data_IF_093430142235
#
_entry.id   IF_093430142235
#
_cell.length_a   1.000
_cell.length_b   1.000
_cell.length_c   1.000
_cell.angle_alpha   90.00
_cell.angle_beta   90.00
_cell.angle_gamma   90.00
#
_symmetry.space_group_name_H-M   'P 1'
#
loop_
_entity.id
_entity.type
_entity.pdbx_description
1 polymer ?
#
# COMPACT_ATOMS: atom_id res chain seq x y z
N UNK A 1 36.41 -25.19 -16.41
CA UNK A 1 34.88 -24.35 -16.44
C UNK A 1 35.12 -22.93 -15.37
N UNK A 2 35.45 -21.92 -15.49
CA UNK A 2 36.11 -21.05 -14.51
C UNK A 2 34.29 -21.03 -12.88
N UNK A 3 34.61 -21.00 -12.52
CA UNK A 3 33.65 -20.60 -11.35
C UNK A 3 32.86 -19.73 -10.95
N UNK A 4 33.16 -18.68 -11.36
CA UNK A 4 32.69 -17.25 -11.74
C UNK A 4 31.30 -17.49 -12.87
N UNK A 5 31.82 -18.28 -13.72
CA UNK A 5 30.66 -18.79 -14.62
C UNK A 5 29.35 -19.37 -14.25
N UNK A 6 29.80 -20.51 -13.41
CA UNK A 6 28.71 -21.28 -13.01
C UNK A 6 27.42 -20.20 -11.98
N UNK A 7 28.27 -19.64 -11.51
CA UNK A 7 27.54 -18.60 -10.42
C UNK A 7 26.78 -17.72 -11.13
N UNK A 8 26.65 -17.32 -12.19
CA UNK A 8 26.11 -16.33 -13.26
C UNK A 8 24.97 -17.21 -13.88
N UNK A 9 25.23 -18.20 -13.74
CA UNK A 9 23.96 -19.30 -14.43
C UNK A 9 22.81 -19.80 -13.16
N UNK A 10 23.56 -20.01 -12.30
CA UNK A 10 22.57 -20.38 -10.93
C UNK A 10 21.65 -19.00 -10.40
N UNK A 11 22.53 -17.46 -10.74
CA UNK A 11 21.65 -16.05 -10.33
C UNK A 11 20.79 -16.04 -11.47
N UNK A 12 21.22 -16.34 -12.44
CA UNK A 12 20.21 -15.96 -13.98
C UNK A 12 19.06 -17.73 -13.94
N UNK A 13 18.87 -18.28 -13.38
CA UNK A 13 17.93 -19.34 -12.79
C UNK A 13 17.26 -19.13 -12.35
N UNK A 14 17.53 -19.02 -10.36
CA UNK A 14 16.89 -18.14 -9.66
C UNK A 14 16.02 -17.15 -9.99
N UNK A 15 16.34 -15.96 -11.01
CA UNK A 15 15.52 -15.02 -11.47
C UNK A 15 14.61 -15.45 -12.35
N UNK A 16 14.47 -16.55 -12.88
CA UNK A 16 13.15 -17.42 -14.11
C UNK A 16 12.33 -18.15 -13.42
N UNK A 17 12.67 -18.44 -12.15
CA UNK A 17 11.93 -19.17 -11.74
C UNK A 17 10.62 -18.93 -10.56
N UNK A 18 10.96 -17.60 -10.63
CA UNK A 18 10.03 -16.24 -9.83
C UNK A 18 8.96 -15.97 -10.67
N UNK A 19 9.07 -16.02 -11.87
CA UNK A 19 8.37 -15.81 -12.91
C UNK A 19 7.08 -16.84 -13.18
N UNK A 20 7.63 -18.18 -12.28
CA UNK A 20 6.75 -19.06 -13.20
C UNK A 20 5.89 -19.13 -12.12
N UNK A 21 5.81 -19.13 -11.01
CA UNK A 21 4.79 -19.16 -9.72
C UNK A 21 3.83 -18.12 -9.61
N UNK A 22 3.15 -18.72 -11.28
CA UNK A 22 1.37 -17.94 -11.13
C UNK A 22 0.42 -18.15 -10.60
N UNK A 23 0.12 -16.53 -9.55
CA UNK A 23 -1.07 -16.80 -8.73
C UNK A 23 -2.18 -18.03 -9.40
N UNK A 24 -2.30 -19.04 -9.17
CA UNK A 24 -3.69 -19.85 -9.42
C UNK A 24 -4.64 -19.17 -8.38
N UNK A 25 -5.13 -17.85 -8.47
CA UNK A 25 -5.96 -17.72 -7.49
C UNK A 25 -7.39 -18.55 -7.98
N UNK A 26 -8.08 -19.07 -7.16
CA UNK A 26 -9.20 -19.49 -7.88
C UNK A 26 -10.20 -18.78 -7.35
N UNK A 27 -10.82 -17.89 -7.91
CA UNK A 27 -11.98 -17.48 -7.05
C UNK A 27 -12.80 -18.47 -6.85
N UNK A 28 -13.11 -18.21 -5.48
CA UNK A 28 -13.97 -19.47 -4.50
C UNK A 28 -15.71 -18.93 -4.82
N UNK A 29 -16.71 -19.40 -5.59
CA UNK A 29 -18.05 -18.53 -5.61
C UNK A 29 -18.50 -18.95 -4.01
N UNK A 30 -18.27 -17.43 -2.97
CA UNK A 30 -18.80 -16.90 -2.85
C UNK A 30 -20.42 -16.94 -2.83
N UNK A 31 -21.47 -17.57 -1.65
CA UNK A 31 -22.63 -16.92 -1.50
C UNK A 31 -22.85 -15.93 -1.55
N UNK A 32 -23.94 -15.15 -1.81
CA UNK A 32 -24.47 -13.43 -1.79
C UNK A 32 -24.17 -12.98 -0.17
N UNK A 33 -23.06 -13.02 0.07
CA UNK A 33 -22.47 -12.46 1.11
C UNK A 33 -21.69 -11.08 1.05
N UNK A 34 -21.76 -10.43 1.58
CA UNK A 34 -20.82 -9.00 2.02
C UNK A 34 -19.53 -9.06 2.68
N UNK A 35 -19.43 -10.65 2.27
CA UNK A 35 -17.49 -10.53 2.46
C UNK A 35 -16.96 -10.46 1.84
N UNK A 36 -15.84 -9.45 1.57
CA UNK A 36 -14.69 -9.28 0.62
C UNK A 36 -13.63 -8.94 1.49
N UNK A 37 -12.19 -9.09 0.39
CA UNK A 37 -11.19 -8.63 0.59
C UNK A 37 -10.45 -7.36 0.02
N UNK A 38 -10.28 -6.47 0.12
CA UNK A 38 -9.82 -5.51 -0.51
C UNK A 38 -8.02 -5.03 0.15
N UNK A 39 -7.02 -5.17 -1.17
CA UNK A 39 -5.77 -4.99 -0.30
C UNK A 39 -5.29 -4.22 -1.46
N UNK A 40 -4.81 -2.85 -0.89
CA UNK A 40 -4.58 -1.73 -1.69
C UNK A 40 -3.07 -0.98 -1.22
N UNK A 41 -2.60 -0.19 -1.92
CA UNK A 41 -1.66 0.44 -1.91
C UNK A 41 -1.25 1.55 -2.98
N UNK A 42 -0.99 2.46 -2.57
CA UNK A 42 0.06 3.57 -3.27
C UNK A 42 1.56 3.92 -3.14
N UNK A 43 2.31 4.13 -4.13
CA UNK A 43 3.72 4.44 -4.15
C UNK A 43 3.56 6.01 -5.07
N UNK A 44 4.67 6.83 -4.14
CA UNK A 44 4.59 8.18 -4.47
C UNK A 44 6.13 8.60 -5.13
N UNK A 45 6.83 8.61 -6.11
CA UNK A 45 8.13 9.22 -6.69
C UNK A 45 7.44 10.59 -7.17
N UNK A 46 8.48 11.70 -6.69
CA UNK A 46 8.72 13.14 -7.22
C UNK A 46 10.19 12.71 -7.70
N UNK A 47 9.94 13.31 -8.75
CA UNK A 47 11.20 13.99 -9.51
C UNK A 47 11.04 15.87 -9.77
N UNK A 48 12.25 16.61 -9.69
CA UNK A 48 12.51 17.97 -9.62
C UNK A 48 13.35 18.37 -10.23
N UNK A 49 12.81 19.08 -11.57
CA UNK A 49 14.03 20.13 -12.04
C UNK A 49 13.72 21.64 -11.79
N UNK A 50 14.85 22.85 -11.19
CA UNK A 50 14.52 24.05 -10.95
C UNK A 50 16.01 24.63 -11.79
N UNK A 51 15.53 25.54 -12.36
CA UNK A 51 16.23 25.95 -12.69
C UNK A 51 16.47 27.71 -12.46
N UNK A 52 17.10 28.32 -12.06
CA UNK A 52 16.97 29.93 -11.51
C UNK A 52 17.65 30.71 -12.45
N UNK A 53 18.32 30.84 -13.43
CA UNK A 53 19.25 31.26 -14.58
C UNK A 53 20.99 31.65 -13.99
N UNK A 54 21.43 30.64 -13.30
CA UNK A 54 22.65 30.53 -13.19
C UNK A 54 23.38 29.65 -13.37
N UNK A 55 24.40 29.37 -12.24
CA UNK A 55 25.26 27.75 -12.55
C UNK A 55 24.50 26.95 -11.78
N UNK A 56 24.65 25.40 -12.67
CA UNK A 56 23.96 24.54 -12.12
C UNK A 56 24.52 23.74 -11.53
N UNK A 57 23.73 23.68 -10.30
CA UNK A 57 23.59 22.57 -9.26
C UNK A 57 23.59 20.88 -9.40
N UNK A 58 24.20 20.38 -8.77
CA UNK A 58 23.52 19.08 -8.57
C UNK A 58 22.61 18.56 -7.94
N UNK A 59 22.02 19.90 -6.91
CA UNK A 59 21.07 19.87 -6.51
C UNK A 59 19.54 20.37 -6.87
N UNK A 60 20.15 20.64 -8.38
CA UNK A 60 18.95 21.12 -9.25
C UNK A 60 17.87 20.39 -10.40
N UNK A 61 18.38 19.20 -9.84
CA UNK A 61 17.78 17.65 -10.42
C UNK A 61 17.48 16.85 -9.18
N UNK A 62 16.55 16.66 -9.05
CA UNK A 62 15.77 15.79 -7.66
C UNK A 62 15.31 14.38 -7.70
N UNK A 63 15.64 13.57 -7.73
CA UNK A 63 14.30 12.24 -7.46
C UNK A 63 14.54 11.77 -5.90
N UNK A 64 13.26 11.71 -5.62
CA UNK A 64 12.94 11.08 -4.39
C UNK A 64 11.82 10.57 -4.05
N UNK A 65 12.21 9.11 -3.29
CA UNK A 65 10.46 8.25 -3.08
C UNK A 65 10.14 8.93 -2.02
N UNK A 66 9.11 9.92 -2.02
CA UNK A 66 7.93 10.24 -0.54
C UNK A 66 7.49 9.14 -0.19
N UNK A 67 6.15 8.49 -0.59
CA UNK A 67 5.45 7.79 0.13
C UNK A 67 5.78 6.35 -0.42
N UNK A 68 5.57 5.15 0.49
CA UNK A 68 4.78 3.73 -0.16
C UNK A 68 3.20 3.49 1.14
N UNK A 69 2.52 2.97 1.01
CA UNK A 69 1.55 2.94 1.73
C UNK A 69 0.90 1.27 1.01
N UNK A 70 0.00 0.36 2.16
CA UNK A 70 -0.25 -0.46 2.33
C UNK A 70 -2.06 -0.10 2.93
N UNK A 71 -3.13 -0.56 2.26
CA UNK A 71 -4.34 -0.66 3.10
C UNK A 71 -4.85 -1.75 2.74
N UNK A 72 -5.57 -2.08 3.73
CA UNK A 72 -6.44 -3.82 4.05
C UNK A 72 -7.37 -3.24 4.25
N UNK A 73 -8.94 -3.35 3.53
CA UNK A 73 -10.07 -3.67 3.63
C UNK A 73 -10.54 -5.00 3.40
N UNK A 74 -11.40 -5.50 4.53
CA UNK A 74 -12.17 -6.59 4.20
C UNK A 74 -13.19 -6.96 5.11
N UNK A 75 -14.48 -7.96 4.92
CA UNK A 75 -15.43 -8.04 5.96
C UNK A 75 -15.73 -9.59 5.52
N UNK A 76 -15.69 -10.67 6.59
CA UNK A 76 -16.08 -11.86 6.45
C UNK A 76 -17.18 -12.07 7.94
N UNK A 77 -18.22 -12.52 7.18
CA UNK A 77 -19.44 -13.13 8.17
C UNK A 77 -19.93 -11.50 9.17
N UNK A 78 -19.76 -10.48 8.76
CA UNK A 78 -20.16 -8.87 9.80
C UNK A 78 -19.35 -8.74 10.49
N UNK A 79 -17.56 -9.65 10.76
CA UNK A 79 -16.59 -8.71 11.27
C UNK A 79 -15.90 -8.68 9.87
N UNK A 80 -15.30 -7.31 10.31
CA UNK A 80 -13.98 -6.48 9.07
C UNK A 80 -13.29 -5.96 10.15
N UNK A 81 -12.24 -5.58 9.16
CA UNK A 81 -11.44 -4.71 9.10
C UNK A 81 -10.78 -3.39 8.41
N UNK A 82 -10.25 -2.35 9.01
CA UNK A 82 -10.01 -1.18 8.16
C UNK A 82 -8.24 -1.31 8.41
N UNK A 83 -7.50 -1.02 7.52
CA UNK A 83 -6.04 -0.82 8.12
C UNK A 83 -5.22 -0.13 7.08
N UNK A 84 -4.75 0.89 7.52
CA UNK A 84 -3.69 1.90 6.27
C UNK A 84 -2.32 2.02 7.46
N UNK A 85 -1.06 1.68 6.81
CA UNK A 85 0.30 1.51 7.12
C UNK A 85 0.70 2.15 6.26
N UNK A 86 1.71 3.61 6.64
CA UNK A 86 2.49 4.55 5.90
C UNK A 86 3.81 4.42 5.77
N UNK A 87 5.02 4.86 5.03
CA UNK A 87 6.17 4.76 5.05
C UNK A 87 6.54 5.78 4.49
N UNK A 88 7.49 6.51 4.75
CA UNK A 88 8.26 7.84 4.36
C UNK A 88 9.58 7.64 4.04
N UNK A 89 9.89 7.27 3.56
CA UNK A 89 11.69 6.59 2.43
C UNK A 89 12.75 8.01 3.10
N UNK A 90 11.90 9.56 2.20
CA UNK A 90 12.23 10.73 2.03
C UNK A 90 12.66 10.87 3.69
N UNK A 91 11.79 10.54 4.97
CA UNK A 91 12.35 11.20 6.07
C UNK A 91 12.47 10.31 6.77
N UNK A 92 12.83 8.92 6.42
CA UNK A 92 13.18 7.73 7.65
C UNK A 92 12.07 7.41 8.42
N UNK A 93 10.33 7.53 8.17
CA UNK A 93 9.53 7.79 9.36
C UNK A 93 8.51 7.07 8.56
N UNK A 94 7.29 6.10 9.74
CA UNK A 94 6.93 5.30 9.30
C UNK A 94 5.76 4.89 10.54
N UNK A 95 4.20 4.73 10.05
CA UNK A 95 3.03 4.73 11.08
C UNK A 95 1.97 3.92 10.56
N UNK A 96 1.43 3.30 11.64
CA UNK A 96 -0.02 3.23 11.42
C UNK A 96 -0.96 4.69 10.90
N UNK A 97 -1.50 4.89 9.95
CA UNK A 97 -1.99 6.30 9.99
C UNK A 97 -3.78 5.81 10.47
N UNK A 98 -4.20 4.58 10.03
CA UNK A 98 -4.99 4.27 10.82
C UNK A 98 -5.22 2.59 10.89
N UNK A 99 -6.42 2.11 11.57
CA UNK A 99 -6.51 0.21 11.66
C UNK A 99 -7.69 -0.09 13.09
N UNK A 100 -8.37 -0.50 12.95
CA UNK A 100 -9.42 -0.32 13.73
C UNK A 100 -10.09 -2.08 13.07
N UNK A 101 -10.78 -2.71 13.85
CA UNK A 101 -12.28 -3.58 13.72
C UNK A 101 -13.09 -3.50 13.36
N UNK A 102 -14.20 -4.08 13.13
CA UNK A 102 -15.78 -3.43 13.94
C UNK A 102 -16.20 -4.75 13.14
N UNK A 103 -17.21 -4.78 14.05
CA UNK A 103 -18.33 -6.10 14.34
C UNK A 103 -19.74 -4.94 13.84
N UNK A 104 -20.48 -5.83 12.78
CA UNK A 104 -21.91 -5.06 12.24
C UNK A 104 -23.13 -5.44 12.94
N UNK A 105 -23.79 -5.04 14.21
CA UNK A 105 -25.19 -5.70 14.53
C UNK A 105 -25.95 -5.44 13.60
N UNK A 106 -26.17 -4.64 12.88
CA UNK A 106 -27.07 -4.30 11.91
C UNK A 106 -26.21 -3.29 11.05
N UNK A 107 -27.07 -3.38 9.35
CA UNK A 107 -26.94 -1.80 8.85
C UNK A 107 -26.92 -0.19 9.14
N UNK A 108 -27.24 -0.22 10.28
CA UNK A 108 -26.44 1.03 10.83
C UNK A 108 -26.08 1.56 11.65
N UNK A 109 -25.78 -0.02 12.68
CA UNK A 109 -25.06 -0.09 13.95
C UNK A 109 -23.58 -0.91 14.22
N UNK A 110 -22.30 -0.51 14.38
CA UNK A 110 -21.11 -1.16 14.37
C UNK A 110 -20.60 -0.65 15.85
N UNK A 111 -19.69 -1.78 16.13
CA UNK A 111 -19.01 -1.25 17.03
C UNK A 111 -17.48 -1.43 16.64
N UNK A 112 -16.86 -0.39 16.63
CA UNK A 112 -15.47 -0.30 16.01
C UNK A 112 -14.15 -0.45 17.17
N UNK A 113 -13.83 -0.89 17.00
CA UNK A 113 -12.36 -0.96 18.23
C UNK A 113 -11.01 -1.08 17.45
N UNK A 114 -9.75 0.28 18.04
CA UNK A 114 -8.58 0.24 17.04
C UNK A 114 -7.97 1.57 17.63
N UNK A 115 -7.57 2.16 16.30
CA UNK A 115 -6.95 3.02 15.82
C UNK A 115 -7.74 3.77 15.13
N UNK A 116 -9.18 4.64 15.20
CA UNK A 116 -10.05 4.71 14.49
C UNK A 116 -10.13 6.38 14.33
N UNK A 117 -10.89 7.08 12.86
CA UNK A 117 -10.48 8.51 12.61
C UNK A 117 -11.70 9.07 13.83
N UNK A 118 -11.72 10.04 14.68
CA UNK A 118 -12.41 10.73 15.39
C UNK A 118 -13.58 11.11 14.56
N UNK A 119 -14.77 11.40 14.68
CA UNK A 119 -15.52 11.89 13.69
C UNK A 119 -15.90 13.02 13.89
N UNK A 120 -15.12 13.85 13.80
CA UNK A 120 -15.01 15.35 14.40
C UNK A 120 -14.52 15.97 13.34
N UNK A 121 -14.82 17.09 13.33
CA UNK A 121 -14.58 18.40 12.22
C UNK A 121 -14.83 17.37 10.89
N UNK A 122 -14.20 18.28 9.73
CA UNK A 122 -14.92 18.04 7.97
C UNK A 122 -14.02 17.10 7.77
N UNK A 123 -14.50 16.26 7.96
CA UNK A 123 -13.80 14.58 7.54
C UNK A 123 -13.06 14.74 5.85
N UNK A 124 -12.42 15.30 5.79
CA UNK A 124 -11.42 14.93 4.00
C UNK A 124 -12.61 15.32 2.81
N UNK A 125 -13.69 15.81 3.24
CA UNK A 125 -14.90 15.66 1.41
C UNK A 125 -15.69 16.82 2.05
N UNK A 126 -15.56 18.00 2.56
CA UNK A 126 -16.11 19.32 2.50
C UNK A 126 -14.76 19.91 1.02
N UNK A 127 -14.93 19.72 -0.37
CA UNK A 127 -15.56 20.97 -0.90
C UNK A 127 -15.82 20.37 -2.27
N UNK A 128 -17.18 19.57 -2.91
CA UNK A 128 -18.47 19.90 -4.42
C UNK A 128 -17.38 18.84 -4.60
N UNK A 129 -18.03 17.82 -5.10
CA UNK A 129 -19.75 17.54 -6.76
C UNK A 129 -18.73 17.53 -7.78
#
# INVERSE_FOLDING_TARGET
>A
MPLSFLKKIVFSALFFSLTSFGFSLQAQESEESDDFLDIGGALRLNFFHTDYGGDKNPNDTQFTFDTWRINVHGEKDGVGINFEYRFYPTFNTHFIKQGWFYYNFSERTNLQVGITQVPFGNLQYNSHN
#
